data_IF_132149314475
#
_entry.id   IF_132149314475
#
_cell.length_a   1.000
_cell.length_b   1.000
_cell.length_c   1.000
_cell.angle_alpha   90.00
_cell.angle_beta   90.00
_cell.angle_gamma   90.00
#
_symmetry.space_group_name_H-M   'P 1'
#
loop_
_entity.id
_entity.type
_entity.pdbx_description
1 polymer ?
#
# COMPACT_ATOMS: atom_id res chain seq x y z
N UNK A 1 14.39 -58.20 60.66
CA UNK A 1 14.30 -56.62 59.12
C UNK A 1 15.27 -56.73 58.06
N UNK A 2 14.85 -56.60 57.24
CA UNK A 2 13.46 -55.91 56.36
C UNK A 2 14.01 -55.04 54.97
N UNK A 3 13.09 -55.72 53.65
CA UNK A 3 13.14 -55.21 52.64
C UNK A 3 14.64 -54.37 52.07
N UNK A 4 14.93 -55.16 50.60
CA UNK A 4 14.45 -55.21 49.36
C UNK A 4 14.23 -53.72 49.22
N UNK A 5 14.61 -53.90 47.36
CA UNK A 5 14.27 -52.88 46.32
C UNK A 5 15.74 -52.19 46.27
N UNK A 6 15.81 -52.17 44.56
CA UNK A 6 15.37 -52.27 43.67
C UNK A 6 16.27 -52.11 42.15
N UNK A 7 16.06 -52.68 41.18
CA UNK A 7 17.01 -52.76 39.94
C UNK A 7 16.95 -50.69 39.24
N UNK A 8 17.82 -50.23 39.13
CA UNK A 8 17.90 -48.98 38.25
C UNK A 8 17.50 -49.55 36.99
N UNK A 9 16.02 -49.25 36.03
CA UNK A 9 16.18 -49.73 34.59
C UNK A 9 16.61 -48.11 34.19
N UNK A 10 17.72 -48.09 33.35
CA UNK A 10 18.46 -47.19 32.53
C UNK A 10 17.18 -47.11 31.29
N UNK A 11 16.68 -46.13 31.08
CA UNK A 11 15.89 -45.50 30.22
C UNK A 11 16.54 -44.69 29.21
N UNK A 12 16.32 -44.62 27.99
CA UNK A 12 17.19 -44.44 26.46
C UNK A 12 17.20 -43.20 26.76
N UNK A 13 18.61 -42.85 26.08
CA UNK A 13 18.10 -40.94 25.85
C UNK A 13 17.45 -40.46 24.90
N UNK A 14 16.63 -39.31 25.14
CA UNK A 14 15.66 -38.97 24.42
C UNK A 14 17.07 -37.61 23.41
N UNK A 15 16.93 -38.10 22.61
CA UNK A 15 17.56 -37.46 21.21
C UNK A 15 16.27 -36.45 21.44
N UNK A 16 17.35 -35.43 21.59
CA UNK A 16 16.78 -33.54 21.24
C UNK A 16 16.82 -33.83 19.66
N UNK A 17 15.97 -33.56 19.52
CA UNK A 17 15.37 -33.06 17.90
C UNK A 17 15.76 -31.88 17.46
N UNK A 18 16.53 -31.37 16.53
CA UNK A 18 17.17 -30.21 16.46
C UNK A 18 16.29 -28.99 16.54
N UNK A 19 16.41 -27.67 17.08
CA UNK A 19 15.29 -27.01 16.80
C UNK A 19 15.28 -26.44 15.17
N UNK A 20 13.78 -26.66 14.38
CA UNK A 20 13.86 -26.11 13.33
C UNK A 20 14.16 -24.43 13.38
N UNK A 21 15.20 -23.61 12.59
CA UNK A 21 15.12 -21.91 12.53
C UNK A 21 14.02 -22.08 11.43
N UNK A 22 12.91 -21.39 12.31
CA UNK A 22 11.81 -20.99 11.69
C UNK A 22 12.67 -19.92 10.57
N UNK A 23 12.75 -19.72 9.46
CA UNK A 23 13.29 -19.16 8.84
C UNK A 23 12.03 -18.36 8.29
N UNK A 24 12.06 -16.65 7.46
CA UNK A 24 10.77 -16.18 7.47
C UNK A 24 9.61 -16.72 6.56
N UNK A 25 8.83 -16.99 7.52
CA UNK A 25 7.77 -17.83 6.97
C UNK A 25 6.84 -17.19 5.65
N UNK A 26 7.18 -17.88 4.50
CA UNK A 26 6.37 -17.62 3.27
C UNK A 26 4.66 -18.09 3.40
N UNK A 27 4.18 -16.85 2.96
CA UNK A 27 2.67 -16.41 3.21
C UNK A 27 2.28 -17.73 1.99
N UNK A 28 1.41 -18.22 2.65
CA UNK A 28 0.66 -19.64 1.65
C UNK A 28 0.11 -18.54 0.25
N UNK A 29 0.13 -19.04 -0.66
CA UNK A 29 -0.01 -18.64 -2.26
C UNK A 29 -1.91 -18.38 -2.09
N UNK A 30 -2.57 -19.18 -1.46
CA UNK A 30 -3.95 -19.11 -1.04
C UNK A 30 -3.91 -17.74 -0.57
N UNK A 31 -3.56 -17.44 0.67
CA UNK A 31 -3.70 -16.31 1.44
C UNK A 31 -3.07 -14.82 0.55
N UNK A 32 -1.81 -15.11 -0.57
CA UNK A 32 -1.89 -14.23 -1.42
C UNK A 32 -3.05 -13.88 -2.09
N UNK A 33 -3.57 -14.79 -2.89
CA UNK A 33 -4.59 -14.62 -3.68
C UNK A 33 -5.68 -13.85 -3.29
N UNK A 34 -6.33 -14.32 -2.05
CA UNK A 34 -7.28 -13.65 -1.52
C UNK A 34 -7.19 -12.67 -0.58
N UNK A 35 -5.94 -12.01 -0.21
CA UNK A 35 -5.96 -10.41 -0.27
C UNK A 35 -5.86 -9.90 -1.33
N UNK A 36 -5.82 -10.44 -2.72
CA UNK A 36 -5.25 -9.41 -3.99
C UNK A 36 -7.01 -9.51 -4.40
N UNK A 37 -7.94 -10.56 -4.37
CA UNK A 37 -9.35 -10.90 -4.21
C UNK A 37 -10.38 -9.32 -3.98
N UNK A 38 -10.04 -9.33 -2.30
CA UNK A 38 -10.43 -8.45 -1.35
C UNK A 38 -10.56 -7.09 -2.05
N UNK A 39 -8.82 -6.77 -2.29
CA UNK A 39 -8.17 -5.36 -2.67
C UNK A 39 -9.29 -5.56 -3.97
N UNK A 40 -9.42 -6.22 -4.65
CA UNK A 40 -10.29 -6.13 -6.08
C UNK A 40 -11.61 -5.27 -5.58
N UNK A 41 -12.02 -6.75 -5.00
CA UNK A 41 -13.45 -6.29 -4.25
C UNK A 41 -13.73 -4.73 -3.90
N UNK A 42 -12.81 -4.38 -3.33
CA UNK A 42 -12.99 -2.76 -2.88
C UNK A 42 -13.21 -2.02 -3.38
N UNK A 43 -12.89 -2.26 -5.31
CA UNK A 43 -12.61 -1.66 -6.04
C UNK A 43 -13.87 -1.54 -6.82
N UNK A 44 -14.44 -2.36 -6.78
CA UNK A 44 -15.73 -2.66 -7.62
C UNK A 44 -16.65 -1.36 -7.47
N UNK A 45 -17.19 -0.69 -6.15
CA UNK A 45 -17.94 0.40 -6.70
C UNK A 45 -17.23 1.83 -7.63
N UNK A 46 -16.47 1.94 -7.53
CA UNK A 46 -15.78 3.14 -7.76
C UNK A 46 -15.79 2.81 -9.69
N UNK A 47 -14.99 1.38 -9.70
CA UNK A 47 -15.22 1.51 -11.59
C UNK A 47 -16.58 1.12 -11.96
N UNK A 48 -17.47 0.70 -11.07
CA UNK A 48 -19.04 0.99 -11.77
C UNK A 48 -19.38 2.19 -11.66
N UNK A 49 -18.86 2.78 -10.90
CA UNK A 49 -19.52 4.81 -11.24
C UNK A 49 -18.61 5.64 -12.24
N UNK A 50 -17.42 5.16 -12.19
CA UNK A 50 -16.76 5.35 -14.02
C UNK A 50 -17.49 4.81 -15.06
N UNK A 51 -18.14 3.24 -14.95
CA UNK A 51 -18.75 3.10 -16.38
C UNK A 51 -20.24 3.30 -16.32
N UNK A 52 -20.76 4.25 -15.18
CA UNK A 52 -22.51 4.56 -15.02
C UNK A 52 -22.05 6.29 -15.71
N UNK A 53 -20.81 6.59 -15.56
CA UNK A 53 -20.32 8.19 -15.33
C UNK A 53 -19.89 8.51 -17.79
N UNK A 54 -19.88 6.84 -17.57
CA UNK A 54 -19.14 6.84 -19.59
C UNK A 54 -18.08 7.45 -19.32
N UNK A 55 -17.37 7.46 -18.48
CA UNK A 55 -15.83 8.18 -18.20
C UNK A 55 -15.06 7.52 -19.08
N UNK A 56 -15.13 5.72 -18.76
CA UNK A 56 -14.47 4.46 -19.60
C UNK A 56 -15.43 3.96 -20.10
N UNK A 57 -14.75 3.57 -21.37
CA UNK A 57 -16.00 2.42 -21.60
C UNK A 57 -15.52 0.63 -20.91
N UNK A 58 -16.66 0.20 -21.28
CA UNK A 58 -16.42 -1.78 -20.75
C UNK A 58 -15.09 -2.22 -20.79
N UNK A 59 -14.38 -2.25 -22.33
CA UNK A 59 -13.17 -2.95 -22.71
C UNK A 59 -11.85 -2.00 -21.63
N UNK A 60 -12.25 -0.29 -21.55
CA UNK A 60 -11.10 0.05 -20.77
C UNK A 60 -11.03 -0.26 -19.35
N UNK A 61 -12.18 -0.51 -18.79
CA UNK A 61 -12.28 -0.71 -17.45
C UNK A 61 -11.82 -2.35 -17.32
N UNK A 62 -12.09 -3.33 -18.15
CA UNK A 62 -11.56 -4.32 -18.25
C UNK A 62 -10.09 -4.31 -18.06
N UNK A 63 -9.60 -3.56 -19.07
CA UNK A 63 -8.26 -3.87 -19.02
C UNK A 63 -7.74 -2.71 -17.93
N UNK A 64 -8.15 -2.15 -17.20
CA UNK A 64 -7.70 -1.00 -15.63
C UNK A 64 -8.00 -2.12 -14.86
N UNK A 65 -8.93 -3.00 -14.27
CA UNK A 65 -9.06 -4.27 -13.75
C UNK A 65 -7.77 -4.85 -13.75
N UNK A 66 -7.28 -5.66 -14.60
CA UNK A 66 -6.69 -6.51 -15.31
C UNK A 66 -5.31 -5.85 -14.97
N UNK A 67 -4.60 -4.96 -15.17
CA UNK A 67 -3.67 -4.27 -14.61
C UNK A 67 -3.27 -3.71 -13.21
N UNK A 68 -4.33 -3.22 -12.98
CA UNK A 68 -4.76 -3.00 -11.11
C UNK A 68 -4.35 -4.24 -10.83
N UNK A 69 -4.83 -5.54 -11.11
CA UNK A 69 -4.42 -7.07 -10.63
C UNK A 69 -3.37 -7.33 -10.41
N UNK A 70 -2.52 -6.91 -11.75
CA UNK A 70 -1.40 -7.35 -11.83
C UNK A 70 -0.19 -6.58 -11.15
N UNK A 71 -0.22 -5.42 -10.84
CA UNK A 71 0.23 -4.65 -9.92
C UNK A 71 0.07 -4.29 -8.39
N UNK A 72 -1.31 -5.60 -7.52
CA UNK A 72 -1.38 -6.19 -6.74
C UNK A 72 -0.67 -7.32 -6.41
N UNK A 73 -0.97 -8.03 -7.54
CA UNK A 73 0.27 -9.83 -7.56
C UNK A 73 1.51 -8.99 -7.78
N UNK A 74 2.24 -8.01 -8.14
CA UNK A 74 3.70 -7.97 -7.98
C UNK A 74 3.72 -7.42 -6.38
N UNK A 75 2.55 -6.39 -5.98
CA UNK A 75 3.37 -6.03 -4.80
C UNK A 75 3.18 -7.24 -3.48
N UNK A 76 2.82 -8.22 -3.66
CA UNK A 76 2.54 -9.56 -3.08
C UNK A 76 3.45 -10.37 -3.16
N UNK A 77 4.69 -9.52 -3.83
CA UNK A 77 5.81 -10.97 -4.06
C UNK A 77 7.19 -10.26 -2.86
N UNK A 78 7.60 -11.31 -2.88
CA UNK A 78 8.54 -11.64 -1.55
C UNK A 78 9.71 -10.40 -2.03
N UNK A 79 10.19 -10.10 -2.95
CA UNK A 79 10.89 -9.64 -3.44
C UNK A 79 10.65 -7.66 -4.00
N UNK A 80 9.73 -7.27 -3.20
CA UNK A 80 9.05 -6.05 -3.59
C UNK A 80 10.30 -5.18 -3.44
N UNK A 81 10.46 -3.95 -4.24
CA UNK A 81 11.44 -2.82 -4.39
C UNK A 81 10.45 -1.77 -4.82
N UNK A 82 10.83 -0.29 -4.03
CA UNK A 82 10.34 0.59 -4.31
C UNK A 82 9.75 0.76 -5.58
N UNK A 83 10.57 0.77 -7.00
CA UNK A 83 10.47 0.63 -8.05
C UNK A 83 8.92 0.04 -8.80
N UNK A 84 8.34 -0.91 -7.82
CA UNK A 84 7.14 -1.66 -7.99
C UNK A 84 6.21 -0.72 -7.81
N UNK A 85 6.05 -0.22 -6.31
CA UNK A 85 5.26 0.85 -6.13
C UNK A 85 5.20 2.47 -6.81
N UNK A 86 6.27 2.75 -7.23
CA UNK A 86 6.29 3.56 -7.96
C UNK A 86 6.06 3.51 -9.89
N UNK A 87 6.22 2.26 -10.17
CA UNK A 87 5.43 2.26 -11.42
C UNK A 87 4.08 1.83 -11.14
N UNK A 88 2.85 1.50 -9.92
CA UNK A 88 1.71 1.42 -9.86
C UNK A 88 1.59 2.97 -9.70
N UNK A 89 1.98 3.80 -8.74
CA UNK A 89 1.55 5.54 -8.42
C UNK A 89 1.92 5.65 -10.08
N UNK A 90 2.83 5.53 -10.80
CA UNK A 90 2.93 6.16 -12.53
C UNK A 90 1.45 5.95 -13.18
N UNK A 91 1.13 4.37 -13.02
CA UNK A 91 -0.20 4.00 -12.97
C UNK A 91 -1.22 4.70 -13.13
N UNK A 92 -1.20 5.14 -11.89
CA UNK A 92 -2.46 5.65 -11.64
C UNK A 92 -2.77 6.87 -11.45
N UNK A 93 -1.55 7.78 -11.52
CA UNK A 93 -1.31 8.87 -11.88
C UNK A 93 -1.83 9.24 -13.15
N UNK A 94 -1.60 8.71 -13.87
CA UNK A 94 -1.67 8.55 -15.44
C UNK A 94 -3.25 8.79 -15.72
N UNK A 95 -4.04 7.49 -15.22
CA UNK A 95 -5.66 6.95 -14.89
C UNK A 95 -6.47 8.18 -14.29
N UNK A 96 -6.15 9.02 -13.37
CA UNK A 96 -6.22 9.82 -12.45
C UNK A 96 -6.37 11.01 -13.74
N UNK A 97 -5.13 11.69 -14.53
CA UNK A 97 -5.01 13.06 -15.49
C UNK A 97 -6.05 12.21 -16.14
N UNK A 98 -6.11 11.18 -16.78
CA UNK A 98 -7.00 10.85 -17.90
C UNK A 98 -8.68 10.81 -17.52
N UNK A 99 -8.72 10.45 -16.59
CA UNK A 99 -10.29 10.47 -16.02
C UNK A 99 -10.90 12.30 -15.89
N UNK A 100 -9.65 13.06 -15.26
CA UNK A 100 -9.73 14.37 -15.04
C UNK A 100 -10.31 15.20 -16.50
N UNK A 101 -9.48 14.75 -17.27
CA UNK A 101 -9.24 15.14 -18.46
C UNK A 101 -11.05 14.94 -19.40
N UNK A 102 -11.20 13.70 -19.11
CA UNK A 102 -12.48 13.39 -19.84
C UNK A 102 -13.63 14.03 -18.97
N UNK A 103 -13.72 13.69 -17.74
CA UNK A 103 -15.02 14.36 -16.38
C UNK A 103 -15.19 15.49 -16.79
N UNK A 104 -13.99 16.40 -17.15
CA UNK A 104 -14.31 18.05 -17.34
C UNK A 104 -15.13 18.18 -18.85
N UNK A 105 -14.70 17.50 -19.83
CA UNK A 105 -15.61 17.47 -21.12
C UNK A 105 -17.21 17.42 -20.47
N UNK A 106 -17.87 16.72 -19.46
CA UNK A 106 -19.09 16.18 -19.32
C UNK A 106 -20.18 16.66 -18.13
N UNK A 107 -19.79 18.05 -17.78
CA UNK A 107 -19.83 19.25 -17.12
C UNK A 107 -20.88 18.10 -16.00
N UNK A 108 -21.19 17.34 -15.31
CA UNK A 108 -21.34 16.89 -14.35
C UNK A 108 -21.70 17.77 -13.09
N UNK A 109 -22.70 17.80 -12.79
CA UNK A 109 -23.25 18.93 -11.30
C UNK A 109 -23.05 18.19 -10.39
N UNK A 110 -22.58 17.05 -10.47
CA UNK A 110 -22.53 16.37 -8.64
C UNK A 110 -21.47 15.67 -8.76
N UNK A 111 -20.46 15.36 -7.43
CA UNK A 111 -19.15 15.36 -7.71
C UNK A 111 -20.01 13.66 -6.97
N UNK A 112 -19.34 12.21 -7.41
CA UNK A 112 -19.23 11.24 -6.85
C UNK A 112 -18.04 10.24 -6.36
N UNK A 113 -18.78 8.87 -5.91
CA UNK A 113 -17.02 8.34 -5.25
C UNK A 113 -16.34 8.23 -6.39
N UNK A 114 -16.06 8.17 -7.30
CA UNK A 114 -14.92 8.13 -8.53
C UNK A 114 -14.30 9.15 -8.63
N UNK A 115 -14.36 10.16 -8.13
CA UNK A 115 -14.12 11.88 -8.14
C UNK A 115 -13.02 11.78 -6.86
N UNK A 116 -13.24 10.80 -5.90
CA UNK A 116 -12.47 10.68 -4.70
C UNK A 116 -11.58 9.54 -4.71
N UNK A 117 -12.17 7.95 -5.13
CA UNK A 117 -11.50 6.91 -5.31
C UNK A 117 -9.69 7.22 -5.69
N UNK A 118 -9.94 7.85 -7.04
CA UNK A 118 -8.61 7.92 -7.53
C UNK A 118 -7.41 8.18 -6.66
N UNK A 119 -7.23 9.69 -6.24
CA UNK A 119 -6.32 10.23 -5.14
C UNK A 119 -6.14 9.28 -3.94
N UNK A 120 -7.61 8.79 -3.45
CA UNK A 120 -7.45 7.95 -1.98
C UNK A 120 -6.68 6.60 -2.24
N UNK A 121 -6.65 6.08 -3.69
CA UNK A 121 -5.96 4.95 -3.96
C UNK A 121 -4.38 5.56 -4.19
N UNK A 122 -4.03 6.55 -5.17
CA UNK A 122 -2.88 6.97 -4.78
C UNK A 122 -2.57 7.11 -3.11
N UNK A 123 -3.10 7.98 -2.40
CA UNK A 123 -2.47 7.80 -0.44
C UNK A 123 -1.90 6.43 -0.37
N UNK A 124 -3.14 5.30 -0.48
CA UNK A 124 -3.13 4.48 0.02
C UNK A 124 -1.50 3.49 -0.67
N UNK A 125 -1.15 3.68 -1.76
CA UNK A 125 -0.21 3.44 -2.68
C UNK A 125 1.06 3.64 -1.83
N UNK A 126 1.06 5.31 -1.44
CA UNK A 126 2.10 5.79 -1.11
C UNK A 126 2.10 5.51 0.35
N UNK A 127 1.32 5.71 1.04
CA UNK A 127 1.31 4.58 2.16
C UNK A 127 1.49 3.98 2.74
N UNK A 128 1.15 2.44 1.85
CA UNK A 128 2.08 1.16 1.87
C UNK A 128 3.56 0.79 1.32
N UNK A 129 4.08 2.12 0.39
CA UNK A 129 5.43 2.51 -0.13
C UNK A 129 6.03 2.84 1.34
N UNK A 130 5.88 3.84 2.19
CA UNK A 130 6.80 3.93 2.95
C UNK A 130 6.95 3.62 4.35
N UNK A 131 5.79 2.80 4.15
CA UNK A 131 5.54 1.96 5.33
C UNK A 131 6.55 1.02 5.07
N UNK A 132 7.12 0.50 4.11
CA UNK A 132 7.48 -0.44 4.27
C UNK A 132 9.10 0.28 3.55
N UNK A 133 9.39 1.06 3.04
CA UNK A 133 10.73 1.68 3.10
C UNK A 133 10.87 3.35 3.58
N UNK A 134 10.34 3.39 5.21
CA UNK A 134 10.99 4.03 5.32
C UNK A 134 12.03 5.01 5.26
N UNK A 135 13.02 4.30 5.80
CA UNK A 135 14.57 5.28 5.06
C UNK A 135 15.01 5.76 4.10
N UNK A 136 14.12 5.66 2.88
CA UNK A 136 14.43 6.56 1.82
C UNK A 136 13.79 7.68 1.44
N UNK A 137 14.27 8.72 1.84
CA UNK A 137 13.92 10.10 1.61
C UNK A 137 13.86 10.55 0.27
N UNK A 138 13.69 9.91 -0.75
CA UNK A 138 13.31 10.13 -2.16
C UNK A 138 11.91 9.88 -2.09
N UNK A 139 11.56 8.73 -1.78
CA UNK A 139 10.06 8.32 -1.73
C UNK A 139 9.12 9.28 -0.71
N UNK A 140 9.46 9.93 -0.03
CA UNK A 140 8.66 10.94 1.21
C UNK A 140 8.98 12.24 0.52
N UNK A 141 9.84 13.00 -0.24
CA UNK A 141 9.55 13.62 -1.23
C UNK A 141 8.65 13.72 -2.37
N UNK A 142 8.70 12.69 -3.19
CA UNK A 142 7.72 12.24 -3.97
C UNK A 142 6.25 12.25 -3.30
N UNK A 143 5.65 11.74 -2.35
CA UNK A 143 5.24 11.78 -1.44
C UNK A 143 4.65 13.16 -0.97
N UNK A 144 5.34 14.33 -0.73
CA UNK A 144 4.96 15.28 -0.75
C UNK A 144 4.48 15.94 -1.94
N UNK A 145 5.26 15.93 -2.61
CA UNK A 145 5.26 16.46 -3.97
C UNK A 145 3.52 16.19 -5.10
N UNK A 146 3.71 15.07 -4.55
CA UNK A 146 1.81 14.32 -4.84
C UNK A 146 0.79 15.12 -4.23
N UNK A 147 0.91 15.12 -2.62
CA UNK A 147 0.34 15.96 -1.62
C UNK A 147 -0.28 17.26 -2.03
N UNK A 148 1.11 17.53 -2.52
CA UNK A 148 0.98 18.94 -2.74
C UNK A 148 -0.21 19.25 -4.07
N UNK A 149 0.31 18.59 -5.24
CA UNK A 149 -0.51 18.60 -5.86
C UNK A 149 -1.90 18.33 -6.31
N UNK A 150 -2.05 17.27 -5.30
CA UNK A 150 -3.81 17.00 -5.06
C UNK A 150 -4.76 17.68 -4.23
N UNK A 151 -3.44 18.77 -3.41
CA UNK A 151 -4.30 20.06 -2.86
C UNK A 151 -4.65 19.41 -1.28
N UNK A 152 -4.91 18.37 -0.87
CA UNK A 152 -4.89 17.66 0.32
C UNK A 152 -4.28 18.11 1.62
N UNK A 153 -4.74 19.17 2.01
CA UNK A 153 -3.77 20.10 2.77
C UNK A 153 -3.64 19.03 4.46
N UNK A 154 -4.85 18.40 4.66
CA UNK A 154 -4.91 17.61 6.07
C UNK A 154 -3.91 16.07 5.77
N UNK A 155 -3.73 15.74 4.88
CA UNK A 155 -3.46 14.02 4.26
C UNK A 155 -1.39 14.86 4.37
N UNK A 156 -1.21 15.96 3.81
CA UNK A 156 0.12 16.30 3.38
C UNK A 156 0.34 16.79 5.05
N UNK A 157 -0.50 17.16 6.10
CA UNK A 157 0.28 17.58 7.58
C UNK A 157 0.11 16.68 8.13
N UNK A 158 -0.47 15.11 7.92
CA UNK A 158 -0.63 14.33 8.21
C UNK A 158 0.72 13.54 7.68
N UNK A 159 1.29 13.42 6.72
CA UNK A 159 2.24 12.63 5.88
C UNK A 159 3.97 13.41 6.44
N UNK A 160 3.86 14.71 6.71
CA UNK A 160 5.19 15.67 7.07
C UNK A 160 5.14 15.05 8.70
N UNK A 161 4.41 15.30 9.48
CA UNK A 161 4.33 14.52 10.54
C UNK A 161 5.24 13.10 10.96
N UNK A 162 4.82 12.27 10.03
CA UNK A 162 5.11 11.45 9.92
C UNK A 162 7.04 10.93 9.46
N UNK A 163 7.05 11.90 8.49
CA UNK A 163 8.43 12.23 8.02
C UNK A 163 9.44 12.63 8.84
N UNK A 164 9.09 14.14 9.28
CA UNK A 164 9.97 14.46 10.61
C UNK A 164 10.49 13.81 11.86
N UNK A 165 9.35 13.01 12.14
CA UNK A 165 9.30 11.64 13.16
C UNK A 165 10.74 11.07 12.61
N UNK A 166 10.24 10.12 11.63
CA UNK A 166 11.33 8.85 11.11
C UNK A 166 12.78 10.13 10.37
N UNK A 167 12.97 11.14 9.86
CA UNK A 167 13.68 11.83 9.61
C UNK A 167 14.11 13.63 10.05
N UNK A 168 14.37 12.95 11.11
CA UNK A 168 14.82 14.58 12.27
C UNK A 168 15.75 15.62 11.70
N UNK A 169 16.79 14.71 11.11
CA UNK A 169 18.36 15.40 10.68
C UNK A 169 17.49 16.04 9.29
N UNK A 170 16.66 15.85 8.60
CA UNK A 170 16.46 16.40 7.63
C UNK A 170 15.54 18.03 7.49
N UNK A 171 16.19 18.65 7.68
CA UNK A 171 15.86 20.41 7.61
C UNK A 171 14.38 20.59 6.64
N UNK A 172 15.06 19.95 5.57
CA UNK A 172 13.53 20.65 4.60
C UNK A 172 12.11 19.89 5.02
N UNK A 173 12.17 18.97 5.60
CA UNK A 173 10.88 18.03 6.18
C UNK A 173 10.16 19.35 7.27
N UNK A 174 10.93 20.25 7.92
CA UNK A 174 10.51 20.84 8.70
C UNK A 174 10.05 22.41 8.30
N UNK A 175 10.95 23.00 7.13
CA UNK A 175 10.67 23.91 6.76
C UNK A 175 9.31 23.86 5.89
N UNK A 176 8.98 22.40 5.19
CA UNK A 176 7.67 22.73 4.59
C UNK A 176 6.69 22.14 5.48
N UNK A 177 6.80 21.63 6.94
CA UNK A 177 5.89 21.42 7.90
C UNK A 177 5.67 22.88 7.97
N UNK A 178 6.54 23.46 8.79
CA UNK A 178 6.73 25.28 8.73
C UNK A 178 5.90 25.90 7.83
N UNK A 179 5.82 25.94 6.81
CA UNK A 179 5.41 26.76 5.40
C UNK A 179 3.80 26.57 5.17
N UNK A 180 3.70 25.16 5.41
CA UNK A 180 2.36 24.37 5.89
C UNK A 180 1.17 24.77 7.14
N UNK A 181 1.73 24.85 8.14
CA UNK A 181 1.52 25.68 9.54
C UNK A 181 0.92 26.91 9.25
N UNK A 182 1.13 27.51 8.78
CA UNK A 182 1.91 29.07 8.76
C UNK A 182 0.76 29.76 7.82
N UNK A 183 0.22 28.74 6.46
CA UNK A 183 -0.60 29.00 5.25
C UNK A 183 -1.74 28.15 5.68
N UNK A 184 -2.62 27.99 6.76
CA UNK A 184 -3.31 27.73 7.20
C UNK A 184 -4.17 28.83 8.37
#
# INVERSE_FOLDING_TARGET
>A
GAFGGARARGGPARRAAPAETDGPRRRPAAAMADYVEQVMQDMVPELDDLRRKRIFKDPEIRQIVQRRRDFEYALQKVDRKPQHYLGYVRYEVALECLRRRRSSAMHWRRRSLSDYAGVRRLVCIFDRCVSKFKADRRLWYQYVDFCLRSGSTRVLSGVLNRAVKLHPHEVSFWLLAADRELRL
#
